data_IF_970565435271
#
_entry.id   IF_970565435271
#
_cell.length_a   1.000
_cell.length_b   1.000
_cell.length_c   1.000
_cell.angle_alpha   90.00
_cell.angle_beta   90.00
_cell.angle_gamma   90.00
#
_symmetry.space_group_name_H-M   'P 1'
#
loop_
_entity.id
_entity.type
_entity.pdbx_description
1 polymer ?
#
# COMPACT_ATOMS: atom_id res chain seq x y z
N UNK A 1 28.25 -30.01 19.14
CA UNK A 1 29.06 -30.78 20.00
C UNK A 1 30.99 -29.47 19.47
N UNK A 2 31.60 -29.79 20.42
CA UNK A 2 33.43 -28.87 20.19
C UNK A 2 32.83 -27.21 20.58
N UNK A 3 32.54 -26.61 21.24
CA UNK A 3 33.84 -26.13 22.14
C UNK A 3 35.04 -25.31 21.80
N UNK A 4 35.18 -23.75 22.73
CA UNK A 4 34.82 -23.25 23.94
C UNK A 4 36.30 -22.45 24.03
N UNK A 5 35.52 -21.40 24.48
CA UNK A 5 36.38 -20.61 26.20
C UNK A 5 37.39 -19.67 26.02
N UNK A 6 37.08 -18.28 26.46
CA UNK A 6 37.91 -17.86 27.58
C UNK A 6 39.28 -16.82 26.71
N UNK A 7 39.56 -16.04 27.59
CA UNK A 7 39.23 -15.55 28.80
C UNK A 7 40.25 -14.11 29.44
N UNK A 8 39.62 -13.03 29.85
CA UNK A 8 40.62 -11.99 30.97
C UNK A 8 41.63 -11.92 31.08
N UNK A 9 42.10 -10.85 30.89
CA UNK A 9 43.25 -10.21 32.01
C UNK A 9 42.83 -8.30 31.92
N UNK A 10 42.71 -7.78 33.30
CA UNK A 10 43.22 -7.62 34.44
C UNK A 10 44.19 -6.64 34.86
N UNK A 11 44.15 -5.90 35.64
CA UNK A 11 45.47 -4.95 36.83
C UNK A 11 45.69 -3.61 36.08
N UNK A 12 46.06 -2.49 36.89
CA UNK A 12 45.80 -2.05 38.03
C UNK A 12 46.48 -0.84 38.54
N UNK A 13 46.49 0.03 39.69
CA UNK A 13 46.80 0.82 40.22
C UNK A 13 47.75 1.97 39.87
N UNK A 14 48.38 3.02 40.32
CA UNK A 14 47.69 4.15 41.66
C UNK A 14 49.01 4.99 41.61
N UNK A 15 48.78 6.03 42.10
CA UNK A 15 49.75 7.74 42.93
C UNK A 15 49.96 8.42 42.43
N UNK A 16 49.47 9.62 42.65
CA UNK A 16 49.75 10.73 43.28
C UNK A 16 51.01 11.65 42.97
N UNK A 17 50.70 12.96 42.46
CA UNK A 17 52.22 13.97 42.92
C UNK A 17 51.49 15.47 42.71
N UNK A 18 51.10 16.47 43.71
CA UNK A 18 51.44 17.75 43.81
C UNK A 18 53.00 18.02 44.82
N UNK A 19 52.99 19.52 44.35
CA UNK A 19 53.02 20.60 44.52
C UNK A 19 53.34 21.54 43.95
N UNK A 20 52.62 22.51 43.63
CA UNK A 20 53.26 24.34 44.08
C UNK A 20 52.52 25.30 43.50
N UNK A 21 52.23 26.23 44.60
CA UNK A 21 51.02 27.57 44.96
C UNK A 21 51.87 29.01 43.93
N UNK A 22 50.96 29.54 43.22
CA UNK A 22 50.54 30.84 43.60
C UNK A 22 49.84 31.40 42.05
N UNK A 23 48.35 31.74 42.20
CA UNK A 23 48.27 33.19 43.51
C UNK A 23 48.15 34.08 42.14
N UNK A 24 46.52 34.59 41.88
CA UNK A 24 46.31 35.84 41.55
C UNK A 24 44.46 35.06 41.07
N UNK A 25 43.67 36.38 42.03
CA UNK A 25 42.09 36.48 42.04
C UNK A 25 42.25 37.25 40.22
N UNK A 26 40.99 36.80 39.65
CA UNK A 26 40.04 37.37 38.60
C UNK A 26 38.81 36.23 38.58
N UNK A 27 37.29 37.41 38.54
CA UNK A 27 35.82 36.86 38.70
C UNK A 27 35.41 36.41 37.09
N UNK A 28 34.55 35.44 37.10
CA UNK A 28 33.04 35.02 36.32
C UNK A 28 33.79 33.74 35.44
N UNK A 29 32.75 33.56 34.96
CA UNK A 29 32.15 32.66 33.85
C UNK A 29 31.85 30.86 34.36
N UNK A 30 31.24 30.52 35.01
CA UNK A 30 30.97 29.27 34.87
C UNK A 30 29.84 28.98 33.72
N UNK A 31 30.10 27.65 32.47
CA UNK A 31 29.44 27.85 31.54
C UNK A 31 27.81 26.73 32.37
N UNK A 32 26.59 27.95 31.91
CA UNK A 32 25.67 26.60 32.18
C UNK A 32 25.10 26.17 31.21
N UNK A 33 25.46 24.78 31.17
CA UNK A 33 24.56 23.88 30.32
C UNK A 33 23.52 23.69 30.19
N UNK A 34 22.90 24.82 29.39
CA UNK A 34 21.74 24.69 28.89
C UNK A 34 21.07 23.14 28.18
N UNK A 35 21.09 21.90 29.05
CA UNK A 35 19.96 21.26 28.13
C UNK A 35 18.91 22.21 27.97
N UNK A 36 18.56 21.87 26.90
CA UNK A 36 17.43 22.12 25.70
C UNK A 36 16.45 20.94 26.28
N UNK A 37 16.01 20.76 27.52
CA UNK A 37 14.74 19.69 27.54
C UNK A 37 13.46 20.95 27.01
N UNK A 38 13.29 20.73 25.53
CA UNK A 38 11.59 20.93 24.92
C UNK A 38 11.04 19.86 25.44
N UNK A 39 10.28 20.29 26.55
CA UNK A 39 8.67 19.95 27.32
C UNK A 39 7.81 19.92 26.06
N UNK A 40 7.99 18.37 25.46
CA UNK A 40 7.31 18.03 24.39
C UNK A 40 6.12 18.55 24.31
N UNK A 41 4.76 19.64 24.02
CA UNK A 41 4.07 19.44 24.33
C UNK A 41 2.80 18.60 24.44
N UNK A 42 1.99 17.99 24.95
CA UNK A 42 0.84 16.65 24.91
C UNK A 42 0.03 18.01 24.06
N UNK A 43 0.11 18.82 23.48
CA UNK A 43 -1.09 19.80 22.69
C UNK A 43 -2.00 18.32 21.78
N UNK A 44 -3.10 18.75 21.86
CA UNK A 44 -4.22 18.20 21.04
C UNK A 44 -4.74 18.98 20.15
N UNK A 45 -4.11 19.47 19.13
CA UNK A 45 -4.58 20.56 18.11
C UNK A 45 -6.10 20.01 17.39
N UNK A 46 -6.04 18.88 17.59
CA UNK A 46 -7.77 18.16 16.74
C UNK A 46 -9.25 18.76 17.37
N UNK A 47 -8.64 19.04 19.36
CA UNK A 47 -9.62 18.93 19.82
C UNK A 47 -10.83 19.77 19.51
N UNK A 48 -12.04 19.12 19.51
CA UNK A 48 -13.07 19.47 18.95
C UNK A 48 -13.53 19.90 17.47
N UNK A 49 -12.47 19.33 16.95
CA UNK A 49 -12.29 19.04 15.36
C UNK A 49 -13.26 17.23 15.03
N UNK A 50 -13.75 17.08 14.30
CA UNK A 50 -14.36 16.08 13.64
C UNK A 50 -14.31 15.69 12.33
N UNK A 51 -13.69 14.41 12.44
CA UNK A 51 -13.23 13.59 11.46
C UNK A 51 -13.71 12.70 10.70
N UNK A 52 -14.17 12.95 9.43
CA UNK A 52 -14.88 11.50 8.50
C UNK A 52 -13.40 11.21 7.79
N UNK A 53 -13.26 9.69 7.75
CA UNK A 53 -12.00 9.49 6.86
C UNK A 53 -13.42 8.33 6.05
N UNK A 54 -12.49 8.12 4.68
CA UNK A 54 -12.83 6.82 3.94
C UNK A 54 -12.09 5.96 3.61
N UNK A 55 -12.63 4.91 3.30
CA UNK A 55 -11.64 3.45 2.95
C UNK A 55 -11.78 2.89 1.16
N UNK A 56 -11.19 1.96 1.49
CA UNK A 56 -11.34 1.47 0.00
C UNK A 56 -12.77 0.32 0.37
N UNK A 57 -12.93 -0.37 -0.59
CA UNK A 57 -14.04 -1.73 -0.77
C UNK A 57 -13.05 -2.81 -1.41
N UNK A 58 -11.86 -2.52 -1.11
CA UNK A 58 -11.07 -3.76 -0.48
C UNK A 58 -10.32 -3.64 0.46
N UNK A 59 -9.94 -4.97 0.89
CA UNK A 59 -9.63 -4.80 2.46
C UNK A 59 -8.12 -4.66 2.89
N UNK A 60 -7.46 -4.79 1.87
CA UNK A 60 -5.78 -4.50 1.88
C UNK A 60 -5.90 -3.15 2.02
N UNK A 61 -6.51 -2.19 2.38
CA UNK A 61 -6.45 -0.51 2.69
C UNK A 61 -7.07 -0.32 3.73
N UNK A 62 -7.48 -1.45 4.54
CA UNK A 62 -7.76 -1.44 6.01
C UNK A 62 -6.66 -0.69 7.17
N UNK A 63 -5.67 -1.74 7.00
CA UNK A 63 -4.56 -0.99 8.41
C UNK A 63 -4.32 0.11 7.52
N UNK A 64 -3.72 0.55 6.48
CA UNK A 64 -3.50 1.88 6.79
C UNK A 64 -4.56 3.25 6.68
N UNK A 65 -5.85 2.89 6.75
CA UNK A 65 -6.95 3.64 7.13
C UNK A 65 -6.94 3.59 8.98
N UNK A 66 -6.62 2.16 9.51
CA UNK A 66 -6.62 2.46 10.94
C UNK A 66 -5.55 2.86 11.15
N UNK A 67 -4.16 3.14 11.03
CA UNK A 67 -2.71 3.83 11.40
C UNK A 67 -3.13 5.37 11.21
N UNK A 68 -3.90 5.60 9.84
CA UNK A 68 -3.82 6.94 9.82
C UNK A 68 -5.11 7.53 11.23
N UNK A 69 -6.21 7.06 11.29
CA UNK A 69 -6.94 7.21 11.80
C UNK A 69 -6.84 7.29 13.29
N UNK A 70 -5.68 6.31 14.03
CA UNK A 70 -4.74 6.52 15.29
C UNK A 70 -4.03 7.58 15.37
N UNK A 71 -3.66 7.75 13.95
CA UNK A 71 -2.75 8.92 14.17
C UNK A 71 -3.37 10.31 14.46
N UNK A 72 -4.19 10.43 14.48
CA UNK A 72 -5.51 11.56 14.15
C UNK A 72 -6.07 11.48 15.68
N UNK A 73 -6.48 10.17 16.12
CA UNK A 73 -6.84 10.29 17.83
C UNK A 73 -5.63 10.90 18.10
N UNK A 74 -4.54 10.40 18.46
CA UNK A 74 -3.26 10.97 18.96
C UNK A 74 -3.31 12.59 18.88
N UNK A 75 -3.50 13.07 18.32
CA UNK A 75 -3.72 14.45 17.77
C UNK A 75 -5.13 15.32 18.37
N UNK A 76 -5.67 14.41 18.81
CA UNK A 76 -6.88 14.75 19.80
C UNK A 76 -8.08 15.35 18.68
N UNK A 77 -8.30 14.94 17.55
CA UNK A 77 -9.13 14.55 16.62
C UNK A 77 -10.27 13.55 17.04
N UNK A 78 -11.52 13.53 17.37
CA UNK A 78 -13.07 12.89 17.05
C UNK A 78 -12.62 12.36 15.62
N UNK A 79 -12.32 11.10 15.00
CA UNK A 79 -12.59 10.45 14.19
C UNK A 79 -13.80 9.88 14.37
N UNK A 80 -14.48 9.40 13.08
CA UNK A 80 -15.68 8.75 13.01
C UNK A 80 -14.95 7.37 12.09
N UNK A 81 -16.11 6.74 12.05
CA UNK A 81 -16.00 5.20 11.13
C UNK A 81 -15.60 5.87 9.94
N UNK A 82 -14.24 4.76 9.21
CA UNK A 82 -14.48 5.15 8.06
C UNK A 82 -15.62 4.75 7.16
N UNK A 83 -16.30 5.41 5.86
CA UNK A 83 -17.07 5.12 4.83
C UNK A 83 -16.66 4.12 3.84
N UNK A 84 -17.12 3.00 3.84
CA UNK A 84 -16.01 2.53 2.50
C UNK A 84 -16.89 2.93 1.23
N UNK A 85 -15.84 3.07 0.31
CA UNK A 85 -16.46 3.77 -0.97
C UNK A 85 -15.49 3.19 -1.63
N UNK A 86 -16.24 3.28 -3.29
CA UNK A 86 -15.31 2.78 -4.78
C UNK A 86 -14.42 4.51 -5.44
N UNK A 87 -14.08 3.97 -5.71
CA UNK A 87 -12.90 5.31 -6.44
C UNK A 87 -13.70 6.49 -7.31
N UNK A 88 -14.78 6.43 -7.96
CA UNK A 88 -15.32 7.24 -8.33
C UNK A 88 -16.05 7.82 -7.24
N UNK A 89 -16.43 7.66 -6.11
CA UNK A 89 -17.36 8.17 -5.62
C UNK A 89 -16.31 8.69 -4.34
N UNK A 90 -15.40 8.02 -3.79
CA UNK A 90 -15.11 8.52 -3.31
C UNK A 90 -13.85 9.90 -3.63
N UNK A 91 -13.25 10.07 -4.50
CA UNK A 91 -12.70 11.27 -5.51
C UNK A 91 -13.72 12.45 -5.44
N UNK A 92 -14.93 12.27 -5.32
CA UNK A 92 -15.42 13.30 -5.75
C UNK A 92 -16.52 13.89 -4.21
N UNK A 93 -16.21 12.82 -3.15
CA UNK A 93 -16.61 12.89 -1.99
C UNK A 93 -15.38 13.55 -1.18
N UNK A 94 -14.30 13.64 -1.26
CA UNK A 94 -13.02 14.35 -1.03
C UNK A 94 -13.06 15.49 -1.36
N UNK A 95 -13.34 15.92 -2.76
CA UNK A 95 -13.25 17.12 -3.25
C UNK A 95 -14.16 17.95 -2.61
N UNK A 96 -15.86 17.02 -2.68
CA UNK A 96 -16.26 18.32 -2.08
C UNK A 96 -16.59 18.45 -0.21
N UNK A 97 -15.49 17.56 -0.02
CA UNK A 97 -15.35 17.82 1.26
C UNK A 97 -16.43 16.67 2.69
N UNK A 98 -17.16 15.84 1.78
CA UNK A 98 -18.09 15.04 2.39
C UNK A 98 -17.16 13.72 3.02
N UNK A 99 -16.03 13.48 2.70
CA UNK A 99 -15.09 13.28 3.29
C UNK A 99 -13.43 13.68 3.62
N UNK A 100 -12.89 13.65 4.61
CA UNK A 100 -11.76 14.33 4.76
C UNK A 100 -10.53 13.84 3.74
N UNK A 101 -10.40 12.32 4.14
CA UNK A 101 -9.32 11.48 3.02
C UNK A 101 -9.07 10.03 3.40
N UNK A 102 -8.47 9.74 2.77
CA UNK A 102 -8.24 8.35 1.80
C UNK A 102 -6.80 8.04 2.06
N UNK A 103 -6.03 7.22 3.14
CA UNK A 103 -4.55 6.44 2.94
C UNK A 103 -4.50 5.21 2.03
N UNK A 104 -4.66 5.24 1.14
CA UNK A 104 -5.24 3.89 -0.07
C UNK A 104 -5.46 4.67 -1.75
N UNK A 105 -5.24 5.91 -2.32
CA UNK A 105 -5.11 6.20 -3.52
C UNK A 105 -3.74 5.53 -4.10
N UNK A 106 -4.19 4.76 -5.45
CA UNK A 106 -2.79 4.29 -6.06
C UNK A 106 -2.74 4.97 -7.44
N UNK A 107 -1.21 5.38 -7.21
CA UNK A 107 -0.77 6.36 -8.38
C UNK A 107 0.09 5.85 -9.37
N UNK A 108 0.25 5.65 -10.67
CA UNK A 108 -0.69 6.31 -11.55
C UNK A 108 -2.34 5.45 -11.64
N UNK A 109 -2.54 4.62 -11.28
CA UNK A 109 -3.57 3.62 -11.57
C UNK A 109 -5.23 4.70 -11.32
N UNK A 110 -4.80 5.52 -10.27
CA UNK A 110 -5.75 6.64 -10.25
C UNK A 110 -5.70 8.00 -11.00
N UNK A 111 -4.54 8.06 -11.79
CA UNK A 111 -4.47 9.34 -12.64
C UNK A 111 -6.08 9.79 -13.56
N UNK A 112 -6.60 9.21 -13.72
CA UNK A 112 -8.12 9.61 -14.21
C UNK A 112 -9.15 9.76 -13.40
N UNK A 113 -8.70 10.37 -12.27
CA UNK A 113 -9.72 11.03 -10.94
C UNK A 113 -8.57 12.39 -11.15
N UNK A 114 -7.86 12.61 -11.03
CA UNK A 114 -6.93 13.91 -10.81
C UNK A 114 -7.57 15.15 -11.17
N UNK A 115 -8.43 14.97 -12.53
CA UNK A 115 -9.37 16.29 -12.63
C UNK A 115 -10.35 16.40 -11.65
N UNK A 116 -11.06 15.14 -11.30
CA UNK A 116 -12.01 15.55 -10.58
C UNK A 116 -11.49 15.25 -9.10
N UNK A 117 -10.86 15.01 -8.41
CA UNK A 117 -10.31 15.48 -7.07
C UNK A 117 -9.38 17.06 -6.72
N UNK A 118 -8.19 17.31 -7.50
CA UNK A 118 -7.45 18.64 -7.75
C UNK A 118 -8.44 19.72 -7.58
N UNK A 119 -9.80 19.20 -7.74
CA UNK A 119 -11.23 20.56 -7.76
C UNK A 119 -11.00 20.94 -6.25
N UNK A 120 -10.70 20.35 -4.96
CA UNK A 120 -10.73 20.34 -3.63
C UNK A 120 -9.92 19.50 -2.82
N UNK A 121 -9.29 18.86 -3.39
CA UNK A 121 -8.46 17.58 -2.52
C UNK A 121 -7.31 17.51 -3.06
N UNK A 122 -6.33 17.01 -2.72
CA UNK A 122 -4.99 17.12 -2.99
C UNK A 122 -3.99 15.60 -2.38
N UNK A 123 -3.04 15.62 -3.28
CA UNK A 123 -1.94 14.21 -2.45
C UNK A 123 -1.29 14.94 -1.37
N UNK A 124 -1.73 14.34 0.09
CA UNK A 124 -1.41 14.68 1.10
C UNK A 124 0.26 14.18 1.75
N UNK A 125 0.55 13.14 0.90
CA UNK A 125 1.43 12.47 1.40
C UNK A 125 1.45 11.17 0.60
N UNK A 126 2.66 10.43 1.13
CA UNK A 126 2.97 9.07 0.36
C UNK A 126 3.07 7.87 1.19
N UNK A 127 1.84 7.10 1.87
CA UNK A 127 2.01 6.02 2.41
C UNK A 127 3.05 4.88 2.02
N UNK A 128 3.66 4.30 0.98
CA UNK A 128 4.76 3.75 0.06
C UNK A 128 4.81 3.34 -1.02
N UNK A 129 5.88 3.66 -1.02
CA UNK A 129 6.35 3.78 -2.51
C UNK A 129 6.24 2.36 -3.12
N UNK A 130 6.32 2.29 -4.52
CA UNK A 130 5.61 1.19 -5.53
C UNK A 130 5.29 -0.25 -4.41
N UNK A 131 4.31 0.56 -4.02
CA UNK A 131 4.07 -0.54 -2.42
C UNK A 131 2.88 -1.60 -3.46
N UNK A 132 2.18 -1.61 -4.56
CA UNK A 132 1.71 -2.62 -5.13
C UNK A 132 1.83 -3.25 -6.68
N UNK A 133 2.44 -4.34 -6.70
CA UNK A 133 2.52 -4.62 -8.23
C UNK A 133 1.20 -5.51 -8.51
N UNK A 134 1.20 -5.15 -9.80
CA UNK A 134 -0.32 -5.70 -10.31
C UNK A 134 -0.36 -6.07 -11.70
N UNK A 135 -1.35 -7.24 -11.97
CA UNK A 135 -1.16 -7.54 -14.01
C UNK A 135 -1.96 -9.01 -13.49
N UNK A 136 -2.27 -10.04 -14.64
CA UNK A 136 -2.76 -11.42 -15.21
C UNK A 136 -1.86 -12.33 -14.45
N UNK A 137 -2.84 -13.23 -13.82
CA UNK A 137 -2.06 -14.80 -13.60
C UNK A 137 -3.21 -15.64 -14.49
N UNK A 138 -2.84 -16.51 -14.62
CA UNK A 138 -3.17 -17.86 -15.11
C UNK A 138 -2.69 -18.64 -14.08
N UNK A 139 -3.42 -20.30 -13.97
CA UNK A 139 -3.23 -21.64 -13.56
C UNK A 139 -1.58 -21.94 -14.21
N UNK A 140 -1.09 -22.51 -13.33
CA UNK A 140 0.37 -22.91 -13.97
C UNK A 140 0.22 -24.20 -14.78
N UNK A 141 -0.82 -25.17 -14.57
CA UNK A 141 -0.92 -25.97 -15.38
C UNK A 141 -1.49 -26.02 -17.09
N UNK A 142 -2.16 -24.76 -17.08
CA UNK A 142 -2.81 -24.18 -18.04
C UNK A 142 -1.54 -23.18 -18.84
N UNK A 143 -0.97 -22.38 -18.13
CA UNK A 143 0.76 -21.85 -19.06
C UNK A 143 1.32 -22.84 -19.70
N UNK A 144 1.67 -23.92 -19.01
CA UNK A 144 2.81 -24.98 -19.38
C UNK A 144 1.95 -25.48 -20.06
N UNK A 145 0.86 -25.97 -20.39
CA UNK A 145 -0.41 -27.05 -21.43
C UNK A 145 -0.05 -26.60 -23.27
N UNK A 146 -0.87 -25.23 -22.80
CA UNK A 146 -0.62 -24.00 -23.95
C UNK A 146 0.59 -23.10 -24.11
N UNK A 147 1.58 -23.30 -23.70
CA UNK A 147 2.48 -22.51 -23.65
C UNK A 147 2.17 -20.54 -23.67
N UNK A 148 1.39 -20.51 -22.93
CA UNK A 148 0.81 -19.17 -22.87
C UNK A 148 2.03 -18.15 -22.07
N UNK A 149 2.25 -16.97 -22.59
CA UNK A 149 3.01 -16.51 -21.67
C UNK A 149 2.20 -15.13 -21.74
N UNK A 150 1.32 -14.49 -22.54
CA UNK A 150 0.74 -13.24 -22.89
C UNK A 150 -0.83 -12.94 -23.16
N UNK A 151 -1.09 -12.48 -22.81
CA UNK A 151 -2.58 -12.08 -23.12
C UNK A 151 -3.20 -12.17 -24.34
N UNK A 152 -2.42 -11.96 -25.60
CA UNK A 152 -2.29 -12.15 -27.03
C UNK A 152 -2.85 -13.50 -26.90
N UNK A 153 -2.01 -14.56 -26.50
CA UNK A 153 -2.00 -16.59 -26.70
C UNK A 153 -3.75 -16.58 -26.46
N UNK A 154 -4.80 -15.68 -25.83
CA UNK A 154 -6.24 -15.82 -25.87
C UNK A 154 -7.01 -15.65 -27.08
N UNK A 155 -6.15 -15.75 -28.36
CA UNK A 155 -7.11 -15.07 -29.66
C UNK A 155 -6.67 -17.15 -29.80
N UNK A 156 -6.05 -18.01 -29.70
CA UNK A 156 -5.75 -19.19 -30.02
C UNK A 156 -6.84 -19.77 -29.81
N UNK A 157 -7.81 -20.90 -30.63
CA UNK A 157 -9.09 -21.48 -30.65
C UNK A 157 -8.88 -22.11 -29.43
N UNK A 158 -7.82 -22.94 -29.04
CA UNK A 158 -7.79 -24.04 -27.90
C UNK A 158 -7.34 -23.78 -26.63
N UNK A 159 -7.05 -21.90 -26.41
CA UNK A 159 -6.76 -21.61 -25.60
C UNK A 159 -7.98 -20.92 -24.91
N UNK A 160 -8.73 -20.36 -26.03
CA UNK A 160 -10.34 -19.87 -25.57
C UNK A 160 -11.26 -21.32 -25.10
N UNK A 161 -11.18 -22.30 -25.31
CA UNK A 161 -11.69 -22.96 -24.78
C UNK A 161 -11.76 -23.65 -23.52
N UNK A 162 -10.62 -23.31 -23.55
CA UNK A 162 -9.88 -24.14 -21.79
C UNK A 162 -10.22 -22.87 -21.12
N UNK A 163 -10.18 -21.56 -21.15
CA UNK A 163 -10.69 -20.96 -20.03
C UNK A 163 -12.11 -20.06 -20.57
N UNK A 164 -13.08 -21.17 -21.70
CA UNK A 164 -14.60 -20.56 -21.12
C UNK A 164 -14.91 -21.08 -20.33
N UNK A 165 -15.62 -20.23 -18.94
CA UNK A 165 -16.22 -21.38 -18.19
C UNK A 165 -18.11 -21.21 -18.20
N UNK A 166 -18.26 -20.30 -19.13
CA UNK A 166 -19.67 -20.13 -19.64
C UNK A 166 -20.17 -21.15 -20.99
N UNK A 167 -19.37 -21.12 -21.43
CA UNK A 167 -19.51 -21.80 -22.92
C UNK A 167 -19.71 -20.90 -23.90
N UNK A 168 -19.36 -19.61 -23.50
CA UNK A 168 -20.02 -18.63 -24.72
C UNK A 168 -19.02 -18.34 -26.25
N UNK A 169 -17.96 -18.97 -25.89
CA UNK A 169 -16.40 -19.12 -26.91
C UNK A 169 -15.21 -18.13 -26.39
N UNK A 170 -15.52 -17.54 -25.36
CA UNK A 170 -14.58 -16.55 -25.01
C UNK A 170 -14.03 -17.26 -23.69
N UNK A 171 -12.66 -16.86 -23.38
CA UNK A 171 -11.86 -17.46 -21.84
C UNK A 171 -12.73 -15.96 -21.24
N UNK A 172 -12.74 -16.60 -20.07
CA UNK A 172 -13.11 -15.49 -19.10
C UNK A 172 -12.21 -15.00 -18.12
N UNK A 173 -11.98 -13.58 -17.75
CA UNK A 173 -11.19 -12.96 -17.24
C UNK A 173 -11.55 -12.54 -15.58
N UNK A 174 -11.71 -13.00 -14.96
CA UNK A 174 -12.06 -12.57 -13.48
C UNK A 174 -11.12 -10.71 -13.39
N UNK A 175 -11.97 -9.94 -13.51
CA UNK A 175 -11.28 -8.91 -13.74
C UNK A 175 -11.89 -7.59 -12.54
N UNK A 176 -11.61 -6.08 -12.72
CA UNK A 176 -12.01 -5.68 -11.72
C UNK A 176 -13.24 -5.12 -11.49
N UNK A 177 -14.26 -4.61 -10.92
CA UNK A 177 -15.02 -4.10 -10.70
C UNK A 177 -15.18 -2.50 -11.45
N UNK A 178 -16.40 -2.42 -12.24
CA UNK A 178 -16.51 -1.14 -12.87
C UNK A 178 -16.27 0.27 -11.91
N UNK A 179 -15.22 1.46 -12.50
CA UNK A 179 -14.88 2.25 -11.28
C UNK A 179 -13.77 2.07 -10.58
N UNK A 180 -13.30 1.04 -11.10
CA UNK A 180 -11.89 1.00 -10.30
C UNK A 180 -10.99 1.48 -11.22
N UNK A 181 -9.52 1.58 -10.94
CA UNK A 181 -8.59 1.90 -12.03
C UNK A 181 -8.17 1.27 -12.91
N UNK A 182 -7.96 -0.25 -11.86
CA UNK A 182 -7.33 -1.15 -13.20
C UNK A 182 -8.49 -1.99 -14.27
N UNK A 183 -9.75 -1.20 -13.87
CA UNK A 183 -11.04 -2.10 -14.72
C UNK A 183 -10.35 -0.77 -15.84
N UNK A 184 -10.19 0.69 -15.88
CA UNK A 184 -10.13 1.09 -17.00
C UNK A 184 -8.35 0.53 -17.48
N UNK A 185 -7.43 0.24 -17.05
CA UNK A 185 -6.16 -0.37 -17.82
C UNK A 185 -6.55 -1.30 -18.19
N UNK A 186 -7.69 -2.47 -17.62
CA UNK A 186 -7.83 -3.88 -18.26
C UNK A 186 -8.40 -3.97 -19.58
N UNK A 187 -9.52 -2.69 -19.63
CA UNK A 187 -10.49 -2.49 -20.35
C UNK A 187 -9.52 -2.16 -21.73
N UNK A 188 -8.86 -1.22 -21.75
CA UNK A 188 -7.75 -0.55 -22.28
C UNK A 188 -6.90 -1.66 -22.98
N UNK A 189 -6.11 -2.16 -22.36
CA UNK A 189 -5.28 -3.75 -22.76
C UNK A 189 -6.09 -4.23 -23.57
N UNK A 190 -7.29 -5.11 -23.24
CA UNK A 190 -8.62 -5.87 -24.23
C UNK A 190 -8.86 -4.98 -25.43
N UNK A 191 -9.30 -3.59 -25.73
CA UNK A 191 -9.30 -3.04 -26.87
C UNK A 191 -8.08 -2.96 -27.36
N UNK A 192 -7.11 -2.49 -27.11
CA UNK A 192 -5.32 -2.02 -27.60
C UNK A 192 -5.31 -3.17 -28.38
N UNK A 193 -5.11 -4.61 -27.92
CA UNK A 193 -5.22 -5.78 -28.55
C UNK A 193 -5.91 -6.18 -29.26
N UNK A 194 -6.95 -5.91 -29.06
CA UNK A 194 -7.99 -6.27 -29.94
C UNK A 194 -8.89 -7.38 -29.51
N UNK A 195 -8.83 -8.09 -28.33
CA UNK A 195 -9.04 -9.01 -27.54
C UNK A 195 -10.51 -9.08 -26.86
N UNK A 196 -11.54 -8.44 -27.31
CA UNK A 196 -12.81 -8.05 -26.81
C UNK A 196 -13.72 -9.12 -27.46
N UNK A 197 -13.38 -9.83 -28.64
CA UNK A 197 -14.18 -10.89 -29.45
C UNK A 197 -13.66 -12.36 -28.74
N UNK A 198 -12.67 -12.21 -27.71
CA UNK A 198 -11.63 -13.29 -27.30
C UNK A 198 -11.50 -13.66 -25.70
N UNK A 199 -11.65 -12.37 -25.16
CA UNK A 199 -11.90 -12.36 -23.34
C UNK A 199 -13.23 -11.53 -22.88
N UNK A 200 -13.95 -12.18 -21.97
CA UNK A 200 -15.38 -11.80 -21.03
C UNK A 200 -14.15 -11.22 -20.15
N UNK A 201 -14.57 -9.91 -20.27
CA UNK A 201 -14.39 -8.82 -18.59
C UNK A 201 -15.52 -9.17 -17.89
N UNK A 202 -14.89 -9.75 -16.84
CA UNK A 202 -16.05 -9.81 -15.92
C UNK A 202 -15.35 -9.06 -14.62
N UNK A 203 -16.39 -7.94 -14.55
CA UNK A 203 -16.37 -6.72 -13.73
C UNK A 203 -17.68 -6.97 -12.50
N UNK A 204 -17.81 -8.13 -11.87
CA UNK A 204 -18.47 -8.21 -11.20
C UNK A 204 -17.76 -7.65 -9.37
N UNK A 205 -18.40 -7.79 -8.51
CA UNK A 205 -17.52 -7.60 -7.48
C UNK A 205 -16.33 -8.61 -6.96
N UNK A 206 -15.22 -7.86 -7.11
CA UNK A 206 -13.92 -8.75 -6.99
C UNK A 206 -13.92 -10.00 -5.70
N UNK A 207 -13.88 -10.00 -4.98
CA UNK A 207 -13.74 -11.09 -3.65
C UNK A 207 -15.01 -12.11 -4.43
N UNK A 208 -16.00 -12.03 -5.13
CA UNK A 208 -17.33 -12.85 -5.73
C UNK A 208 -16.79 -13.26 -6.42
N UNK A 209 -16.38 -12.95 -7.36
CA UNK A 209 -15.54 -12.72 -8.62
C UNK A 209 -14.38 -14.14 -8.37
N UNK A 210 -13.46 -13.67 -7.98
CA UNK A 210 -12.45 -14.52 -7.44
C UNK A 210 -12.62 -15.65 -6.45
N UNK A 211 -13.86 -15.31 -5.63
CA UNK A 211 -14.34 -17.21 -5.28
C UNK A 211 -15.09 -18.27 -6.13
N UNK A 212 -15.48 -17.27 -7.18
CA UNK A 212 -15.46 -18.09 -8.46
C UNK A 212 -14.52 -18.59 -9.26
N UNK A 213 -13.73 -18.05 -9.23
CA UNK A 213 -12.30 -18.25 -10.15
C UNK A 213 -11.65 -19.67 -9.39
N UNK A 214 -11.92 -19.54 -7.91
CA UNK A 214 -10.67 -20.29 -7.28
C UNK A 214 -11.63 -21.46 -7.29
N UNK A 215 -13.15 -21.46 -6.89
CA UNK A 215 -13.59 -22.87 -7.08
C UNK A 215 -13.31 -23.75 -8.38
N UNK A 216 -13.37 -22.97 -9.48
CA UNK A 216 -13.32 -23.33 -10.78
C UNK A 216 -11.71 -24.14 -10.94
N UNK A 217 -10.62 -23.71 -10.29
CA UNK A 217 -9.41 -23.84 -9.93
C UNK A 217 -9.36 -25.15 -9.47
N UNK A 218 -10.11 -25.57 -7.95
CA UNK A 218 -9.94 -26.40 -7.48
C UNK A 218 -10.63 -27.55 -7.96
N UNK A 219 -11.73 -27.36 -8.83
CA UNK A 219 -12.60 -28.49 -9.85
C UNK A 219 -11.93 -28.87 -11.03
N UNK A 220 -10.20 -28.48 -11.21
CA UNK A 220 -9.75 -28.85 -12.33
C UNK A 220 -9.76 -28.04 -13.40
N UNK A 221 -10.60 -26.73 -13.09
CA UNK A 221 -10.64 -25.82 -14.39
C UNK A 221 -9.49 -25.07 -14.59
N UNK A 222 -9.21 -24.57 -15.95
CA UNK A 222 -8.06 -23.30 -16.09
C UNK A 222 -8.73 -21.79 -15.37
N UNK A 223 -8.14 -21.07 -15.44
CA UNK A 223 -8.69 -19.66 -14.79
C UNK A 223 -7.47 -18.10 -15.17
N UNK A 224 -7.77 -17.71 -15.50
CA UNK A 224 -7.26 -16.21 -16.23
C UNK A 224 -8.35 -14.91 -15.10
N UNK A 225 -6.83 -14.76 -14.61
CA UNK A 225 -7.66 -13.12 -13.46
C UNK A 225 -7.07 -12.57 -13.63
N UNK A 226 -7.48 -10.86 -13.00
CA UNK A 226 -6.45 -10.04 -12.60
C UNK A 226 -5.85 -9.72 -11.15
N UNK A 227 -4.88 -9.53 -10.40
CA UNK A 227 -4.64 -9.24 -9.12
C UNK A 227 -4.02 -8.28 -8.90
N UNK A 228 -3.29 -7.65 -7.56
CA UNK A 228 -2.58 -7.13 -7.19
C UNK A 228 -1.75 -8.23 -6.18
N UNK A 229 -0.53 -6.89 -5.66
CA UNK A 229 -0.04 -7.67 -4.82
C UNK A 229 0.64 -6.64 -3.62
N UNK A 230 0.10 -6.67 -1.99
CA UNK A 230 -0.36 -7.78 -1.75
C UNK A 230 -2.41 -7.92 -1.91
N UNK A 231 -2.17 -9.29 -1.68
CA UNK A 231 -4.05 -9.55 -2.08
C UNK A 231 -4.01 -11.17 -1.55
N UNK A 232 -5.19 -11.94 -1.33
CA UNK A 232 -5.77 -13.01 -0.42
C UNK A 232 -5.20 -14.13 -1.87
N UNK A 233 -6.02 -13.38 -3.11
CA UNK A 233 -5.51 -14.73 -3.74
C UNK A 233 -4.35 -15.18 -4.38
N UNK A 234 -3.40 -14.31 -4.03
CA UNK A 234 -2.03 -14.96 -4.04
C UNK A 234 -1.54 -15.61 -3.09
N UNK A 235 -1.83 -15.04 -2.04
CA UNK A 235 -2.19 -16.53 -1.01
C UNK A 235 -2.10 -17.74 -0.80
N UNK A 236 -3.65 -18.16 -1.97
CA UNK A 236 -4.85 -19.01 -1.93
C UNK A 236 -4.06 -19.57 -3.34
N UNK A 237 -3.86 -19.05 -4.37
CA UNK A 237 -3.25 -18.98 -5.16
C UNK A 237 -1.64 -19.14 -5.60
N UNK A 238 -0.57 -19.97 -4.82
CA UNK A 238 0.98 -19.13 -4.76
C UNK A 238 1.31 -19.12 -6.20
N UNK A 239 1.81 -17.91 -6.09
CA UNK A 239 2.61 -17.26 -7.73
C UNK A 239 3.98 -18.35 -8.05
N UNK A 240 4.06 -19.77 -9.31
CA UNK A 240 5.20 -20.31 -9.59
C UNK A 240 4.93 -21.41 -8.90
N UNK A 241 3.52 -22.19 -8.18
CA UNK A 241 3.37 -23.46 -7.73
C UNK A 241 1.58 -23.11 -8.56
N UNK A 242 0.67 -22.54 -7.96
CA UNK A 242 -0.46 -22.91 -8.59
C UNK A 242 -0.99 -22.20 -9.97
N UNK A 243 -0.20 -20.84 -9.67
CA UNK A 243 -0.71 -20.14 -11.09
C UNK A 243 0.68 -19.22 -11.31
N UNK A 244 0.75 -18.59 -12.31
CA UNK A 244 2.26 -17.41 -12.90
C UNK A 244 1.47 -16.49 -13.49
N UNK A 245 2.42 -14.95 -13.55
CA UNK A 245 2.46 -14.17 -13.75
C UNK A 245 2.46 -14.30 -15.86
N UNK A 246 1.56 -13.79 -16.47
CA UNK A 246 1.80 -13.15 -17.88
C UNK A 246 1.73 -11.76 -18.04
N UNK A 247 2.37 -11.83 -19.56
CA UNK A 247 2.38 -10.03 -19.87
C UNK A 247 1.52 -9.76 -20.97
N UNK A 248 1.81 -7.97 -21.35
CA UNK A 248 1.39 -7.96 -22.57
C UNK A 248 2.53 -8.41 -24.04
N UNK A 249 1.78 -8.53 -24.99
CA UNK A 249 2.69 -8.63 -26.21
C UNK A 249 3.79 -7.41 -26.47
N UNK A 250 3.56 -6.07 -26.25
CA UNK A 250 3.39 -4.79 -26.52
C UNK A 250 3.19 -3.83 -25.64
N UNK A 251 3.94 -3.19 -24.83
CA UNK A 251 3.44 -2.15 -24.22
C UNK A 251 2.41 -1.19 -24.39
N UNK A 252 1.70 -1.57 -23.12
CA UNK A 252 0.18 -0.59 -23.56
C UNK A 252 -0.16 0.01 -22.44
N UNK A 253 -1.05 1.19 -22.04
CA UNK A 253 -1.12 1.84 -21.17
C UNK A 253 -2.34 3.51 -21.53
N UNK A 254 -3.13 3.48 -20.55
CA UNK A 254 -4.14 4.58 -21.49
C UNK A 254 -3.98 5.78 -20.87
N UNK A 255 -2.85 6.01 -20.45
CA UNK A 255 -2.11 7.69 -20.48
C UNK A 255 -0.51 7.64 -20.72
N UNK A 256 0.14 8.44 -20.88
CA UNK A 256 1.40 8.80 -21.63
C UNK A 256 2.26 8.34 -19.87
N UNK A 257 2.95 7.27 -20.24
CA UNK A 257 3.80 6.73 -19.05
C UNK A 257 5.10 6.17 -19.98
N UNK A 258 6.27 6.02 -19.12
CA UNK A 258 7.43 5.43 -19.28
C UNK A 258 7.31 4.22 -19.83
N UNK A 259 7.58 3.49 -20.64
CA UNK A 259 7.19 1.85 -21.11
C UNK A 259 8.06 1.24 -20.31
N UNK A 260 9.53 2.10 -19.69
CA UNK A 260 10.26 0.61 -18.74
C UNK A 260 9.94 0.27 -17.45
N UNK A 261 8.72 1.39 -17.45
CA UNK A 261 8.03 1.39 -15.85
C UNK A 261 6.90 0.49 -15.95
N UNK A 262 6.31 -0.27 -17.37
CA UNK A 262 5.26 -1.45 -17.58
C UNK A 262 6.00 -2.90 -17.52
N UNK A 263 7.42 -2.80 -17.03
CA UNK A 263 8.07 -4.03 -17.54
C UNK A 263 9.17 -4.47 -16.41
N UNK A 264 8.74 -5.52 -15.52
CA UNK A 264 9.68 -5.63 -14.05
C UNK A 264 10.23 -7.12 -14.17
N UNK A 265 11.75 -6.50 -13.37
CA UNK A 265 12.25 -8.17 -13.33
C UNK A 265 12.09 -8.47 -11.82
N UNK A 266 12.54 -10.03 -11.80
CA UNK A 266 12.41 -10.44 -10.51
C UNK A 266 11.06 -11.05 -10.31
N UNK A 267 10.16 -11.28 -10.67
CA UNK A 267 8.73 -11.27 -10.26
C UNK A 267 8.44 -12.81 -10.32
N UNK A 268 8.34 -12.91 -9.01
CA UNK A 268 8.44 -14.38 -8.40
C UNK A 268 7.36 -15.48 -9.09
N UNK A 269 7.19 -16.47 -9.91
CA UNK A 269 6.34 -17.29 -10.49
C UNK A 269 5.81 -16.26 -11.75
N UNK A 270 6.77 -15.47 -12.88
CA UNK A 270 6.93 -14.60 -13.75
C UNK A 270 7.09 -15.93 -15.08
N UNK A 271 6.19 -15.69 -16.41
CA UNK A 271 6.56 -16.42 -17.13
C UNK A 271 7.97 -16.10 -17.89
N UNK A 272 8.27 -14.81 -17.79
CA UNK A 272 9.51 -14.80 -18.53
C UNK A 272 10.20 -13.37 -17.44
N UNK A 273 11.38 -13.43 -17.83
CA UNK A 273 12.17 -12.22 -16.92
C UNK A 273 12.85 -11.76 -18.01
N UNK A 274 13.14 -10.05 -18.45
CA UNK A 274 11.93 -9.10 -17.33
C UNK A 274 10.21 -9.55 -18.13
N UNK A 275 9.00 -9.08 -17.12
CA UNK A 275 7.99 -9.57 -17.41
C UNK A 275 7.27 -7.82 -17.91
N UNK A 276 6.79 -7.92 -19.30
CA UNK A 276 5.95 -7.44 -19.45
C UNK A 276 4.85 -7.11 -18.74
N UNK A 277 4.48 -6.30 -17.74
CA UNK A 277 3.20 -7.10 -16.90
C UNK A 277 2.16 -6.01 -17.14
N UNK A 278 2.39 -4.57 -17.88
CA UNK A 278 1.39 -3.86 -18.34
C UNK A 278 1.22 -3.08 -17.16
N UNK A 279 1.29 -2.99 -16.32
CA UNK A 279 0.72 -2.43 -15.08
C UNK A 279 2.29 -1.90 -14.34
N UNK A 280 2.26 -0.08 -14.01
CA UNK A 280 3.32 0.38 -13.41
C UNK A 280 3.05 -0.24 -11.90
N UNK A 281 4.48 0.34 -10.93
CA UNK A 281 4.09 -0.58 -9.73
C UNK A 281 4.06 1.06 -9.62
N UNK A 282 2.81 0.84 -8.45
CA UNK A 282 1.78 1.98 -7.73
C UNK A 282 2.43 2.44 -6.51
N UNK A 283 2.22 4.10 -6.12
CA UNK A 283 2.40 4.51 -4.81
C UNK A 283 1.36 4.45 -4.57
N UNK A 284 1.18 4.63 -3.13
CA UNK A 284 -0.07 4.46 -2.31
C UNK A 284 0.26 5.86 -1.31
N UNK A 285 -0.87 6.46 -2.18
CA UNK A 285 -0.60 7.72 -1.38
C UNK A 285 -2.37 8.19 -0.73
N UNK A 286 -1.71 9.51 0.43
CA UNK A 286 -3.08 10.08 1.05
C UNK A 286 -3.66 10.50 0.42
N UNK A 287 -5.22 10.79 -0.09
CA UNK A 287 -5.83 12.03 -0.57
C UNK A 287 -6.56 12.32 0.03
N UNK A 288 -6.56 13.73 0.48
CA UNK A 288 -7.42 14.50 1.32
C UNK A 288 -7.86 16.08 0.99
N UNK A 289 -9.20 15.90 1.58
CA UNK A 289 -9.65 17.58 0.96
C UNK A 289 -8.81 18.86 1.59
N UNK A 290 -8.62 20.05 0.85
CA UNK A 290 -7.50 20.84 0.52
C UNK A 290 -8.05 21.95 1.89
N UNK A 291 -9.33 22.04 2.03
CA UNK A 291 -9.79 23.19 2.60
C UNK A 291 -9.42 22.08 4.50
N UNK A 292 -9.66 21.12 4.21
CA UNK A 292 -9.37 20.53 5.98
C UNK A 292 -8.04 20.44 6.47
N UNK A 293 -7.13 19.65 5.02
CA UNK A 293 -5.08 20.28 4.95
C UNK A 293 -5.33 21.66 5.43
N UNK A 294 -5.63 22.92 5.03
CA UNK A 294 -5.61 24.14 5.16
C UNK A 294 -5.81 24.83 7.11
N UNK A 295 -7.08 23.92 6.99
CA UNK A 295 -7.80 24.01 8.62
C UNK A 295 -6.91 23.50 9.81
N UNK A 296 -6.09 22.38 8.84
CA UNK A 296 -5.70 21.37 9.93
C UNK A 296 -3.98 21.39 10.12
N UNK A 297 -3.38 21.90 10.07
CA UNK A 297 -1.58 21.73 9.64
C UNK A 297 -1.23 20.66 10.51
N UNK A 298 -1.45 20.33 11.75
CA UNK A 298 -1.23 19.31 12.20
C UNK A 298 -1.32 17.69 11.54
N UNK A 299 -2.73 17.78 11.13
CA UNK A 299 -3.39 16.84 10.40
C UNK A 299 -2.15 16.57 9.20
N UNK A 300 -2.13 17.95 8.05
CA UNK A 300 -1.49 17.79 7.34
C UNK A 300 -0.50 17.30 6.97
N UNK A 301 0.59 17.57 8.39
CA UNK A 301 2.01 17.25 8.84
C UNK A 301 2.31 16.02 9.09
N UNK A 302 0.92 15.41 9.94
CA UNK A 302 0.89 13.44 10.15
C UNK A 302 0.98 12.79 8.57
N UNK A 303 -0.09 13.78 8.01
CA UNK A 303 0.04 12.97 6.69
C UNK A 303 1.31 12.41 5.60
N UNK A 304 2.34 13.66 5.80
CA UNK A 304 3.34 13.73 4.98
C UNK A 304 4.19 13.01 5.31
N UNK A 305 4.14 12.55 6.94
CA UNK A 305 5.08 11.93 7.47
C UNK A 305 5.07 10.50 8.11
N UNK A 306 3.98 10.24 7.75
CA UNK A 306 3.46 8.93 8.11
C UNK A 306 3.87 8.08 6.87
N UNK A 307 4.87 7.18 6.85
CA UNK A 307 5.47 5.79 5.76
C UNK A 307 5.15 4.70 6.63
N UNK A 308 4.42 4.16 6.08
CA UNK A 308 5.00 2.25 6.17
C UNK A 308 4.99 1.44 5.31
N UNK A 309 6.56 0.57 6.12
CA UNK A 309 7.06 -0.21 5.27
C UNK A 309 6.28 -1.10 3.94
N UNK A 310 6.64 -1.68 2.98
CA UNK A 310 6.39 -2.47 2.46
C UNK A 310 6.21 -3.77 3.36
N UNK A 311 6.98 -4.20 3.38
CA UNK A 311 7.46 -5.37 4.15
C UNK A 311 6.27 -5.50 5.50
N UNK A 312 5.60 -4.30 5.82
CA UNK A 312 4.97 -4.26 7.17
C UNK A 312 3.48 -4.51 6.60
N UNK A 313 3.30 -3.76 5.73
CA UNK A 313 2.15 -4.01 4.67
C UNK A 313 1.98 -5.57 4.07
N UNK A 314 2.78 -6.10 3.75
CA UNK A 314 2.82 -7.46 3.43
C UNK A 314 2.52 -8.60 4.77
N UNK A 315 3.16 -8.04 5.52
CA UNK A 315 2.96 -9.37 7.04
C UNK A 315 1.40 -8.94 7.37
N UNK A 316 1.11 -7.76 7.81
CA UNK A 316 -0.10 -7.44 8.11
C UNK A 316 -1.53 -8.06 7.10
N UNK A 317 -1.33 -8.61 5.48
CA UNK A 317 -2.17 -9.02 4.65
C UNK A 317 -2.14 -10.43 5.07
N UNK A 318 -0.55 -10.43 5.40
CA UNK A 318 -1.05 -12.12 5.45
C UNK A 318 -1.44 -12.69 6.87
N UNK A 319 -1.55 -11.83 7.76
CA UNK A 319 -2.15 -11.94 9.12
C UNK A 319 -3.78 -12.19 8.44
N UNK A 320 -4.10 -11.19 7.92
CA UNK A 320 -5.16 -11.35 7.64
C UNK A 320 -6.00 -12.62 6.35
N UNK A 321 -5.03 -12.84 5.76
CA UNK A 321 -5.39 -14.36 4.91
C UNK A 321 -5.46 -15.52 6.20
N UNK A 322 -4.72 -15.52 6.95
CA UNK A 322 -4.76 -16.37 8.22
C UNK A 322 -5.94 -16.25 9.03
N UNK A 323 -6.75 -15.53 8.55
CA UNK A 323 -7.94 -15.45 9.21
C UNK A 323 -8.05 -14.19 10.55
N UNK A 324 -6.80 -13.25 10.23
CA UNK A 324 -6.81 -12.55 11.50
C UNK A 324 -7.42 -10.69 10.35
N UNK A 325 -8.69 -11.06 9.82
CA UNK A 325 -9.01 -9.89 8.89
C UNK A 325 -10.48 -9.15 9.12
N UNK A 326 -11.17 -9.20 10.98
CA UNK A 326 -12.05 -9.01 10.94
C UNK A 326 -11.24 -6.99 11.64
N UNK A 327 -12.54 -6.27 12.20
CA UNK A 327 -11.87 -4.69 12.35
C UNK A 327 -11.26 -4.76 13.73
N UNK A 328 -11.57 -5.29 14.65
CA UNK A 328 -10.95 -5.66 15.81
C UNK A 328 -9.37 -6.36 15.95
N UNK A 329 -9.05 -7.23 14.65
CA UNK A 329 -8.11 -7.28 14.36
C UNK A 329 -7.04 -6.65 13.76
N UNK A 330 -7.40 -5.61 12.73
CA UNK A 330 -6.98 -4.85 12.11
C UNK A 330 -6.40 -3.72 13.04
N UNK A 331 -7.29 -2.98 13.94
CA UNK A 331 -7.08 -2.20 15.07
C UNK A 331 -6.37 -3.19 15.86
N UNK A 332 -6.53 -4.01 16.22
CA UNK A 332 -5.05 -4.99 16.50
C UNK A 332 -3.92 -4.35 16.38
N UNK A 333 -3.63 -5.16 15.07
CA UNK A 333 -2.32 -4.91 14.48
C UNK A 333 -1.95 -3.42 14.16
N UNK A 334 -2.89 -2.56 13.95
CA UNK A 334 -1.83 -0.93 13.62
C UNK A 334 -1.98 -0.71 15.18
N UNK A 335 -2.31 -1.22 16.33
CA UNK A 335 -1.77 -0.93 17.75
C UNK A 335 -0.60 -1.62 17.57
N UNK A 336 -0.26 -3.18 17.15
CA UNK A 336 0.75 -3.53 17.90
C UNK A 336 1.85 -3.26 16.88
N UNK A 337 1.59 -2.67 15.39
CA UNK A 337 2.44 -1.64 14.62
C UNK A 337 3.31 -0.18 14.94
N UNK A 338 2.05 0.11 15.89
CA UNK A 338 2.34 1.46 16.60
C UNK A 338 3.59 1.25 17.53
N UNK A 339 3.41 0.86 18.22
CA UNK A 339 3.82 0.04 19.42
C UNK A 339 5.84 -0.12 18.59
N UNK A 340 5.41 -1.20 17.81
CA UNK A 340 6.62 -1.81 17.24
C UNK A 340 7.57 -0.32 16.54
N UNK A 341 7.35 0.74 16.29
CA UNK A 341 7.45 1.82 15.10
C UNK A 341 7.30 3.16 16.49
N UNK A 342 7.38 2.73 18.13
CA UNK A 342 6.82 3.87 18.68
C UNK A 342 7.80 5.37 18.36
N UNK A 343 9.40 5.08 18.60
CA UNK A 343 10.22 6.21 17.85
C UNK A 343 9.75 7.21 16.84
N UNK A 344 9.80 6.26 15.66
CA UNK A 344 8.76 7.27 14.37
C UNK A 344 7.82 7.79 14.67
N UNK A 345 6.55 7.08 15.31
CA UNK A 345 5.21 7.73 15.74
C UNK A 345 5.26 8.64 16.80
N UNK A 346 6.14 9.08 17.49
CA UNK A 346 6.41 10.16 18.51
C UNK A 346 7.37 11.02 18.03
N UNK A 347 8.41 10.78 17.22
CA UNK A 347 8.48 12.06 16.26
C UNK A 347 7.50 12.72 15.21
N UNK A 348 7.19 11.85 14.62
CA UNK A 348 5.80 12.28 14.04
C UNK A 348 5.23 13.18 14.52
N UNK A 349 4.25 12.76 15.47
CA UNK A 349 3.60 13.58 16.38
C UNK A 349 4.07 14.79 17.10
N UNK A 350 5.15 14.82 17.33
CA UNK A 350 5.77 15.89 18.09
C UNK A 350 5.99 16.87 16.69
N UNK A 351 6.67 16.48 15.57
CA UNK A 351 6.27 17.53 14.53
C UNK A 351 5.16 17.91 13.91
N UNK A 352 4.13 16.94 13.69
CA UNK A 352 2.71 17.49 13.53
C UNK A 352 2.35 18.59 14.84
N UNK A 353 2.48 18.09 16.54
CA UNK A 353 1.86 19.19 17.07
C UNK A 353 2.88 20.83 16.41
N UNK A 354 3.88 20.46 16.42
CA UNK A 354 4.45 21.99 16.31
C UNK A 354 3.86 22.72 15.07
N UNK A 355 3.59 21.97 13.76
CA UNK A 355 3.00 22.45 12.99
C UNK A 355 1.51 23.50 13.09
N UNK A 356 0.76 23.33 14.19
CA UNK A 356 -0.22 23.52 14.63
C UNK A 356 -0.32 24.91 15.32
N UNK A 357 1.35 25.32 15.89
CA UNK A 357 1.57 26.82 16.29
C UNK A 357 2.12 27.79 15.55
N UNK A 358 2.40 27.13 14.48
CA UNK A 358 2.98 28.41 13.18
C UNK A 358 2.35 28.97 12.62
#
# INVERSE_FOLDING_TARGET
MLVAACSDDSGSEDATSEPTTSGETTETGTPTSTEAGGETSNAMPGEGVSVQPARATWNTGYFQEAIYSAALEDLGYDVAEAQELDNPIFYQSVAAGDVDFWANGWFPLHNQYEETFSQGAEIAGTVAVGGALEGYLIDKAGAEEFGITTLADFERPEVKEAYDADGDGKADLHACPEGWGCNTVIGHHLDDLGLRDHINEITAGYSASMADAVARYEDGGHILFYTWTPNWTVNVLAPGEDVVWIGLPQPSYPEEIDEDRLTISGVAGAVSDPLLMGFPANDINVVANSQFLDENPAAAKMFELIQIPLEDIFAQNAQMNDGEDSQDDIDRQAREWIQAHQSDWDAWLAEARAAAEM
#
